data_IF_557938511380
#
_entry.id   IF_557938511380
#
_cell.length_a   1.000
_cell.length_b   1.000
_cell.length_c   1.000
_cell.angle_alpha   90.00
_cell.angle_beta   90.00
_cell.angle_gamma   90.00
#
_symmetry.space_group_name_H-M   'P 1'
#
loop_
_entity.id
_entity.type
_entity.pdbx_description
1 polymer ?
#
# COMPACT_ATOMS: atom_id res chain seq x y z
N UNK A 1 -24.90 -4.41 10.90
CA UNK A 1 -23.94 -4.44 10.78
C UNK A 1 -23.00 -3.53 10.75
N UNK A 2 -21.62 -3.01 11.40
CA UNK A 2 -20.98 -2.16 10.93
C UNK A 2 -20.22 -1.68 9.53
N UNK A 3 -20.40 -1.05 8.73
CA UNK A 3 -19.91 -0.96 7.62
C UNK A 3 -18.14 -0.92 7.68
N UNK A 4 -17.48 -1.29 6.74
CA UNK A 4 -16.09 -1.70 6.96
C UNK A 4 -15.59 -0.20 7.56
N UNK A 5 -15.61 1.01 6.74
CA UNK A 5 -14.95 2.24 7.21
C UNK A 5 -15.21 2.14 9.04
N UNK A 6 -16.18 1.99 9.36
CA UNK A 6 -16.26 2.56 10.63
C UNK A 6 -15.61 0.79 11.76
N UNK A 7 -15.26 -0.32 10.92
CA UNK A 7 -14.46 -1.31 11.46
C UNK A 7 -13.12 -0.70 11.76
N UNK A 8 -12.85 -0.07 10.56
CA UNK A 8 -11.40 0.68 10.78
C UNK A 8 -11.17 1.37 10.96
N UNK A 9 -12.10 2.74 11.29
CA UNK A 9 -11.98 4.04 12.50
C UNK A 9 -12.26 3.51 13.97
N UNK A 10 -12.96 2.01 14.30
CA UNK A 10 -13.13 1.84 15.56
C UNK A 10 -11.62 1.24 16.16
N UNK A 11 -10.77 0.25 15.20
CA UNK A 11 -9.11 -0.56 15.34
C UNK A 11 -8.75 1.01 15.16
N UNK A 12 -8.42 2.23 14.47
CA UNK A 12 -7.36 3.01 14.71
C UNK A 12 -7.51 3.82 16.12
N UNK A 13 -9.07 3.69 16.31
CA UNK A 13 -9.04 4.64 18.23
C UNK A 13 -8.56 3.33 18.97
N UNK A 14 -8.39 2.10 18.90
CA UNK A 14 -8.09 1.37 19.66
C UNK A 14 -6.89 0.53 19.43
N UNK A 15 -6.10 1.01 18.46
CA UNK A 15 -4.91 0.20 18.47
C UNK A 15 -4.15 0.88 17.52
N UNK A 16 -4.07 2.80 17.98
CA UNK A 16 -3.74 3.69 16.69
C UNK A 16 -2.18 3.20 16.49
N UNK A 17 -1.08 2.77 17.07
CA UNK A 17 0.51 2.01 16.75
C UNK A 17 0.25 1.44 15.32
N UNK A 18 -0.70 0.60 15.27
CA UNK A 18 -0.84 -0.30 14.16
C UNK A 18 -1.36 0.18 12.96
N UNK A 19 -1.92 1.81 12.89
CA UNK A 19 -1.96 2.68 11.55
C UNK A 19 -0.92 3.79 11.94
N UNK A 20 -0.31 3.23 10.57
CA UNK A 20 1.26 4.17 10.72
C UNK A 20 0.87 5.45 10.16
N UNK A 21 1.30 6.51 11.01
CA UNK A 21 1.23 7.92 10.56
C UNK A 21 1.72 7.99 9.25
N UNK A 22 0.66 8.45 8.03
CA UNK A 22 1.51 8.39 6.56
C UNK A 22 2.72 8.99 6.62
N UNK A 23 3.58 8.65 6.11
CA UNK A 23 5.11 9.60 5.91
C UNK A 23 5.08 10.81 5.63
N UNK A 24 3.67 11.47 5.27
CA UNK A 24 3.15 12.66 4.98
C UNK A 24 3.00 13.44 6.56
N UNK A 25 3.68 12.81 7.41
CA UNK A 25 3.81 13.57 8.72
C UNK A 25 4.65 14.37 9.28
N UNK A 26 5.84 14.07 8.61
CA UNK A 26 6.88 15.05 7.89
C UNK A 26 7.01 15.96 6.79
N UNK A 27 6.10 14.87 5.25
CA UNK A 27 6.22 15.47 4.28
C UNK A 27 4.84 16.16 3.94
N UNK A 28 3.92 15.91 4.32
CA UNK A 28 2.58 16.66 4.13
C UNK A 28 2.46 18.24 4.29
N UNK A 29 3.73 18.63 5.48
CA UNK A 29 3.63 20.21 5.86
C UNK A 29 4.43 20.74 4.97
N UNK A 30 5.07 20.28 3.90
CA UNK A 30 6.39 20.86 3.01
C UNK A 30 5.17 21.33 2.32
N UNK A 31 6.21 22.68 1.22
CA UNK A 31 5.42 22.83 -0.26
C UNK A 31 5.44 21.58 -1.24
N UNK A 32 6.67 20.65 -0.53
CA UNK A 32 6.97 19.86 -2.06
C UNK A 32 5.62 18.34 -1.88
N UNK A 33 5.11 18.54 -0.88
CA UNK A 33 3.67 17.43 -0.64
C UNK A 33 2.55 18.21 -1.43
N UNK A 34 2.56 19.64 -1.10
CA UNK A 34 1.18 20.08 -1.73
C UNK A 34 1.64 19.69 -3.18
N UNK A 35 3.05 20.04 -4.07
CA UNK A 35 3.27 20.15 -5.47
C UNK A 35 2.56 18.84 -6.13
N UNK A 36 3.48 17.67 -4.80
CA UNK A 36 3.19 16.49 -5.55
C UNK A 36 1.51 16.17 -5.85
N UNK A 37 0.79 16.77 -4.73
CA UNK A 37 -0.81 16.63 -4.84
C UNK A 37 -1.19 17.08 -5.86
N UNK A 38 -1.08 18.72 -6.47
CA UNK A 38 -1.39 19.30 -7.27
C UNK A 38 -0.88 18.08 -8.65
N UNK A 39 0.32 17.96 -8.54
CA UNK A 39 0.75 17.03 -9.50
C UNK A 39 -0.23 15.92 -9.86
N UNK A 40 -0.28 15.18 -9.02
CA UNK A 40 -1.08 13.95 -9.18
C UNK A 40 -2.48 14.15 -9.05
N UNK A 41 -3.69 15.71 -9.27
CA UNK A 41 -4.60 15.97 -9.69
C UNK A 41 -4.26 16.12 -11.42
N UNK A 42 -3.38 16.18 -11.69
CA UNK A 42 -2.89 16.76 -13.07
C UNK A 42 -2.63 15.20 -13.99
N UNK A 43 -2.72 14.02 -12.97
CA UNK A 43 -2.14 12.72 -13.75
C UNK A 43 -0.65 12.57 -13.98
N UNK A 44 0.15 12.95 -13.17
CA UNK A 44 1.52 13.24 -12.63
C UNK A 44 1.91 12.46 -12.02
N UNK A 45 3.03 11.62 -11.56
CA UNK A 45 3.07 10.74 -10.61
C UNK A 45 4.21 10.89 -10.53
N UNK A 46 5.29 11.31 -9.36
CA UNK A 46 6.22 11.42 -8.80
C UNK A 46 7.60 9.97 -8.80
N UNK A 47 8.04 9.88 -9.67
CA UNK A 47 9.05 8.80 -9.52
C UNK A 47 10.39 9.23 -8.61
N UNK A 48 10.77 8.34 -7.84
CA UNK A 48 11.73 8.46 -6.79
C UNK A 48 11.50 10.42 -5.49
N UNK A 49 10.08 10.49 -5.81
CA UNK A 49 9.68 11.83 -5.62
C UNK A 49 10.06 13.33 -5.70
N UNK A 50 10.38 12.67 -7.35
CA UNK A 50 11.41 14.23 -7.69
C UNK A 50 11.39 13.87 -8.96
N UNK A 51 10.97 13.10 -9.91
CA UNK A 51 11.04 12.71 -11.03
C UNK A 51 9.32 12.89 -12.00
N UNK A 52 8.97 13.69 -12.43
CA UNK A 52 7.21 13.90 -13.02
C UNK A 52 7.26 12.42 -14.00
N UNK A 53 6.43 12.00 -13.80
CA UNK A 53 5.98 11.32 -15.28
C UNK A 53 4.47 10.64 -15.42
N UNK A 54 3.73 11.38 -16.83
CA UNK A 54 2.91 11.70 -16.84
C UNK A 54 2.11 10.09 -17.40
N UNK A 55 1.41 9.93 -16.22
CA UNK A 55 0.67 8.59 -16.37
C UNK A 55 -1.07 8.80 -16.74
N UNK A 56 -2.14 9.70 -16.43
CA UNK A 56 -2.91 10.33 -16.03
C UNK A 56 -3.60 9.80 -14.65
N UNK A 57 -4.99 9.51 -14.93
CA UNK A 57 -5.60 9.12 -13.30
C UNK A 57 -6.44 8.32 -14.01
N UNK A 58 -7.04 7.65 -15.24
CA UNK A 58 -7.29 6.48 -15.91
C UNK A 58 -6.49 6.28 -17.42
N UNK A 59 -7.03 4.95 -17.96
CA UNK A 59 -6.52 4.64 -18.54
C UNK A 59 -5.02 4.37 -18.36
N UNK A 60 -4.44 3.94 -17.38
CA UNK A 60 -2.96 4.17 -17.02
C UNK A 60 -2.42 2.91 -17.90
N UNK A 61 -1.31 2.59 -18.22
CA UNK A 61 -0.31 1.66 -18.51
C UNK A 61 0.20 1.22 -17.29
N UNK A 62 -0.61 0.36 -16.15
CA UNK A 62 -0.10 -0.24 -15.31
C UNK A 62 1.76 -1.25 -15.04
N UNK A 63 1.20 -1.70 -16.34
CA UNK A 63 2.88 -2.09 -16.87
C UNK A 63 4.23 -1.16 -16.58
N UNK A 64 3.88 0.21 -16.80
CA UNK A 64 5.14 0.80 -16.79
C UNK A 64 5.55 1.24 -17.73
N UNK A 65 4.92 1.00 -19.03
CA UNK A 65 5.77 1.23 -20.57
C UNK A 65 6.47 2.82 -20.54
N UNK A 66 5.68 3.64 -19.70
CA UNK A 66 5.84 5.61 -19.73
C UNK A 66 7.27 6.14 -19.72
N UNK A 67 8.06 4.86 -19.16
CA UNK A 67 9.68 5.03 -18.46
C UNK A 67 10.74 3.91 -18.56
N UNK A 68 11.44 3.60 -19.42
CA UNK A 68 12.12 2.98 -19.45
C UNK A 68 13.38 2.89 -18.30
N UNK A 69 13.10 2.35 -17.00
CA UNK A 69 13.19 1.69 -15.97
C UNK A 69 13.05 0.95 -15.21
N UNK A 70 14.00 0.50 -14.87
CA UNK A 70 13.38 -0.70 -13.67
C UNK A 70 12.53 -0.80 -12.67
N UNK A 71 12.86 0.25 -11.89
CA UNK A 71 12.08 0.48 -10.66
C UNK A 71 11.13 1.58 -10.81
N UNK A 72 11.27 1.84 -12.01
CA UNK A 72 9.38 2.90 -12.31
C UNK A 72 8.30 2.14 -12.38
N UNK A 73 7.87 0.57 -13.00
CA UNK A 73 6.61 -0.05 -13.19
C UNK A 73 6.70 -0.46 -11.45
N UNK A 74 7.68 -0.64 -10.29
CA UNK A 74 7.71 -0.83 -9.32
C UNK A 74 6.98 0.07 -8.29
N UNK A 75 7.50 0.84 -8.58
CA UNK A 75 7.24 2.70 -7.82
C UNK A 75 5.55 2.82 -8.42
N UNK A 76 5.63 3.02 -9.49
CA UNK A 76 3.91 3.01 -10.07
C UNK A 76 3.11 2.30 -9.52
N UNK A 77 2.93 1.16 -9.20
CA UNK A 77 2.46 0.09 -8.48
C UNK A 77 2.49 0.00 -6.68
N UNK A 78 3.07 0.85 -6.27
CA UNK A 78 3.15 1.33 -5.02
C UNK A 78 2.20 2.24 -5.04
N UNK A 79 1.52 3.05 -5.39
CA UNK A 79 0.31 4.39 -5.09
C UNK A 79 1.04 5.22 -4.47
N UNK A 80 2.17 5.83 -4.16
CA UNK A 80 2.79 6.67 -3.33
C UNK A 80 2.25 8.38 -4.12
N UNK A 81 1.60 8.12 -4.91
CA UNK A 81 0.55 9.67 -5.36
C UNK A 81 -0.46 9.62 -4.07
N UNK A 82 -1.08 8.23 -3.71
CA UNK A 82 -1.52 8.34 -2.71
C UNK A 82 -1.29 9.62 -1.56
N UNK A 83 -0.33 9.54 -0.99
CA UNK A 83 0.11 10.00 0.45
C UNK A 83 -0.07 11.55 0.11
N UNK A 84 0.52 11.86 -1.07
CA UNK A 84 0.10 13.45 -0.84
C UNK A 84 -1.37 13.85 -1.33
N UNK A 85 -2.04 13.52 -1.65
CA UNK A 85 -3.67 13.19 -2.03
C UNK A 85 -4.82 12.82 -0.57
N UNK A 86 -4.22 11.99 0.03
CA UNK A 86 -4.76 11.94 1.30
C UNK A 86 -4.54 13.19 2.17
N UNK A 87 -3.27 13.55 2.21
CA UNK A 87 -2.80 14.89 3.06
C UNK A 87 -3.57 16.26 2.05
N UNK A 88 -3.33 16.32 0.86
CA UNK A 88 -4.01 17.57 0.75
C UNK A 88 -5.00 17.41 0.63
N UNK A 89 -6.03 16.85 1.15
CA UNK A 89 -7.96 16.42 1.48
C UNK A 89 -7.68 16.53 3.14
N UNK A 90 -7.03 16.04 3.90
CA UNK A 90 -6.87 16.27 5.78
C UNK A 90 -6.83 17.13 5.45
N UNK A 91 -5.87 18.39 4.90
CA UNK A 91 -5.78 19.57 5.27
C UNK A 91 -6.76 20.78 5.14
N UNK A 92 -7.51 20.34 3.91
CA UNK A 92 -8.14 21.35 2.74
C UNK A 92 -9.69 21.00 3.29
N UNK A 93 -10.14 19.30 3.23
CA UNK A 93 -10.87 19.29 2.64
C UNK A 93 -11.89 19.16 1.20
N UNK A 94 -10.95 19.77 0.06
CA UNK A 94 -11.27 19.68 -0.94
C UNK A 94 -11.36 18.16 -2.06
N UNK A 95 -12.56 17.89 -1.96
CA UNK A 95 -13.11 16.24 -2.46
C UNK A 95 -12.48 16.48 -3.48
N UNK A 96 -11.47 17.47 -4.72
CA UNK A 96 -10.22 16.77 -5.56
C UNK A 96 -9.77 16.28 -5.44
N UNK A 97 -8.72 15.97 -3.74
CA UNK A 97 -7.91 15.66 -3.66
C UNK A 97 -8.52 13.67 -3.62
N UNK A 98 -9.52 13.78 -2.88
CA UNK A 98 -10.44 11.94 -2.69
C UNK A 98 -10.74 11.52 -3.92
N UNK A 99 -11.33 12.42 -4.69
CA UNK A 99 -11.58 11.85 -6.06
C UNK A 99 -10.65 11.55 -6.70
N UNK A 100 -9.58 12.36 -7.44
CA UNK A 100 -8.00 12.07 -7.34
C UNK A 100 -7.45 10.36 -7.05
N UNK A 101 -7.89 10.15 -6.02
CA UNK A 101 -7.26 9.13 -5.25
C UNK A 101 -8.25 7.78 -5.57
N UNK A 102 -9.61 7.97 -5.91
CA UNK A 102 -10.13 7.04 -6.10
C UNK A 102 -10.41 6.61 -7.29
N UNK A 103 -9.74 7.48 -8.33
CA UNK A 103 -9.79 7.30 -9.80
C UNK A 103 -8.62 6.49 -9.92
N UNK A 104 -7.29 6.77 -9.12
CA UNK A 104 -6.26 6.11 -9.53
C UNK A 104 -6.27 4.61 -8.98
N UNK A 105 -6.93 4.19 -7.75
CA UNK A 105 -7.41 2.99 -7.18
C UNK A 105 -8.24 2.03 -7.97
N UNK A 106 -9.45 2.95 -8.97
CA UNK A 106 -10.39 2.61 -9.55
C UNK A 106 -10.09 2.20 -10.79
N UNK A 107 -9.27 2.63 -11.28
CA UNK A 107 -8.50 2.74 -12.82
C UNK A 107 -7.79 1.14 -12.66
N UNK A 108 -6.76 0.78 -11.86
CA UNK A 108 -6.23 0.06 -11.44
C UNK A 108 -6.95 -1.80 -11.18
N UNK A 109 -8.27 -1.47 -10.47
CA UNK A 109 -9.50 -2.56 -10.09
C UNK A 109 -9.77 -2.87 -11.43
N UNK A 110 -9.61 -1.66 -12.69
CA UNK A 110 -10.96 -2.02 -13.58
C UNK A 110 -9.37 -2.66 -14.52
N UNK A 111 -8.41 -2.59 -14.38
CA UNK A 111 -6.94 -3.10 -15.45
C UNK A 111 -6.82 -3.93 -14.81
N UNK A 112 -7.06 -4.78 -13.40
CA UNK A 112 -6.64 -5.71 -12.61
C UNK A 112 -7.72 -6.76 -12.74
N UNK A 113 -7.55 -8.13 -12.57
CA UNK A 113 -8.27 -9.50 -12.22
C UNK A 113 -7.53 -10.20 -11.15
N UNK A 114 -8.58 -10.79 -10.63
CA UNK A 114 -8.42 -11.78 -9.41
C UNK A 114 -7.29 -12.43 -9.40
N UNK A 115 -5.59 -12.33 -8.93
CA UNK A 115 -4.71 -13.18 -8.88
C UNK A 115 -5.21 -14.50 -8.89
N UNK A 116 -4.51 -15.58 -9.41
CA UNK A 116 -4.52 -17.27 -9.48
C UNK A 116 -3.72 -17.50 -7.93
N UNK A 117 -4.77 -18.23 -7.32
CA UNK A 117 -4.50 -18.90 -6.18
C UNK A 117 -3.80 -20.13 -6.50
N UNK A 118 -4.11 -20.74 -7.47
CA UNK A 118 -3.35 -21.82 -8.22
C UNK A 118 -1.70 -22.36 -8.04
N UNK A 119 -1.42 -23.70 -7.74
CA UNK A 119 -0.03 -23.61 -7.82
C UNK A 119 0.81 -23.03 -9.01
N UNK A 120 0.49 -23.21 -10.12
CA UNK A 120 0.76 -23.35 -11.58
C UNK A 120 1.00 -22.15 -12.53
N UNK A 121 -0.19 -21.02 -11.46
CA UNK A 121 0.23 -19.82 -11.84
C UNK A 121 0.62 -18.47 -11.04
N UNK A 122 1.86 -18.64 -11.00
CA UNK A 122 2.66 -17.85 -9.98
C UNK A 122 3.19 -16.08 -10.13
N UNK A 123 2.33 -16.17 -11.46
CA UNK A 123 2.73 -14.51 -11.94
C UNK A 123 1.46 -13.41 -11.83
N UNK A 124 1.84 -12.33 -11.22
CA UNK A 124 1.41 -11.17 -10.59
C UNK A 124 1.04 -10.63 -12.43
N UNK A 125 -0.07 -9.42 -12.11
CA UNK A 125 -0.24 -8.41 -13.48
C UNK A 125 1.15 -7.93 -13.77
N UNK A 126 1.09 -7.93 -15.34
CA UNK A 126 2.29 -7.60 -15.82
C UNK A 126 3.29 -6.10 -14.78
N UNK A 127 4.01 -5.93 -13.81
CA UNK A 127 4.51 -4.98 -13.13
C UNK A 127 4.21 -5.10 -11.84
N UNK A 128 3.83 -6.20 -11.21
CA UNK A 128 3.49 -6.23 -10.15
C UNK A 128 4.48 -7.37 -9.18
N UNK A 129 4.87 -7.34 -8.13
CA UNK A 129 5.79 -7.69 -7.21
C UNK A 129 5.41 -7.89 -5.86
N UNK A 130 5.67 -9.00 -5.07
CA UNK A 130 5.67 -9.15 -3.73
C UNK A 130 5.97 -7.76 -3.11
N UNK A 131 6.94 -6.56 -3.39
CA UNK A 131 7.38 -6.04 -2.73
C UNK A 131 6.48 -4.93 -2.64
N UNK A 132 5.99 -4.44 -3.96
CA UNK A 132 5.45 -3.62 -4.60
C UNK A 132 3.77 -3.88 -4.14
N UNK A 133 3.12 -4.55 -3.78
CA UNK A 133 1.76 -5.15 -3.40
C UNK A 133 2.07 -4.84 -1.46
N UNK A 134 3.01 -4.99 -0.88
CA UNK A 134 2.88 -4.94 0.19
C UNK A 134 3.15 -3.90 0.28
N UNK A 135 3.78 -3.09 0.10
CA UNK A 135 3.63 -1.10 0.03
C UNK A 135 2.53 -0.75 -0.16
N UNK A 136 2.04 -1.40 -1.51
CA UNK A 136 0.59 -0.83 -2.29
C UNK A 136 -0.61 -1.10 -0.96
N UNK A 137 -0.74 -1.86 -0.84
CA UNK A 137 -1.98 -2.88 0.41
C UNK A 137 -1.75 -2.01 2.01
N UNK A 138 -0.13 -1.49 1.93
CA UNK A 138 0.04 -0.82 3.54
C UNK A 138 0.92 -2.09 4.03
N UNK A 139 1.45 -1.47 4.55
CA UNK A 139 2.24 -2.42 5.92
C UNK A 139 2.50 -1.57 7.23
N UNK A 140 2.91 -1.78 8.42
CA UNK A 140 3.17 -1.28 9.90
C UNK A 140 4.24 0.40 9.39
N UNK A 141 4.81 -0.13 8.58
CA UNK A 141 5.62 1.13 7.90
C UNK A 141 5.22 2.10 6.35
N UNK A 142 4.16 1.73 5.66
CA UNK A 142 3.62 2.00 4.71
C UNK A 142 2.18 2.29 4.68
N UNK A 143 1.19 3.61 4.42
CA UNK A 143 -0.02 3.47 4.79
C UNK A 143 -0.68 2.87 3.70
N UNK A 144 -0.47 2.52 2.39
CA UNK A 144 -1.07 2.02 1.43
C UNK A 144 -2.68 2.06 0.91
N UNK A 145 -3.50 1.25 0.31
CA UNK A 145 -4.95 1.55 0.41
C UNK A 145 -5.48 1.51 1.67
N UNK A 146 -5.47 0.87 2.23
CA UNK A 146 -6.15 0.45 3.36
C UNK A 146 -6.57 1.53 4.89
N UNK A 147 -5.34 2.37 4.70
CA UNK A 147 -4.75 3.80 5.20
C UNK A 147 -5.52 4.90 4.61
N UNK A 148 -5.68 4.81 2.91
CA UNK A 148 -6.09 6.27 2.34
C UNK A 148 -7.95 5.58 2.13
N UNK A 149 -8.94 4.44 2.72
CA UNK A 149 -9.94 4.36 3.17
C UNK A 149 -10.43 4.98 4.40
N UNK A 150 -9.05 5.27 5.51
CA UNK A 150 -9.67 5.55 7.03
C UNK A 150 -9.21 7.19 6.81
N UNK A 151 -8.22 7.66 5.73
CA UNK A 151 -8.01 9.09 6.04
C UNK A 151 -8.53 9.55 4.99
N UNK A 152 -9.62 9.11 3.76
CA UNK A 152 -10.88 10.00 3.12
C UNK A 152 -12.25 8.90 3.55
N UNK A 153 -12.09 8.82 4.65
CA UNK A 153 -13.81 8.33 5.22
C UNK A 153 -14.63 9.13 5.27
N UNK A 154 -14.29 10.76 4.91
CA UNK A 154 -15.45 11.34 5.39
C UNK A 154 -15.78 12.13 4.07
N UNK A 155 -14.95 11.16 3.04
CA UNK A 155 -15.33 12.13 1.73
C UNK A 155 -16.54 11.15 1.08
N UNK A 156 -17.55 12.44 0.47
CA UNK A 156 -18.41 11.14 -0.34
C UNK A 156 -17.78 10.27 -1.88
N UNK A 157 -16.57 10.80 -2.14
CA UNK A 157 -15.84 9.80 -3.10
C UNK A 157 -15.86 8.43 -2.01
N UNK A 158 -16.10 7.90 -1.37
CA UNK A 158 -15.35 6.53 -0.73
C UNK A 158 -16.68 6.22 -0.17
N UNK A 159 -17.98 5.63 -0.64
CA UNK A 159 -18.74 5.08 -0.64
C UNK A 159 -18.56 3.39 -0.35
N UNK A 160 -20.01 2.86 0.33
CA UNK A 160 -19.19 1.91 0.54
C UNK A 160 -19.19 0.47 -0.31
N UNK A 161 -19.40 0.90 -1.73
CA UNK A 161 -19.42 0.35 -2.68
C UNK A 161 -18.53 0.12 -3.36
N UNK A 162 -18.05 1.30 -3.12
CA UNK A 162 -16.20 1.60 -4.18
C UNK A 162 -15.28 0.45 -2.25
N UNK A 163 -15.49 1.25 -1.12
CA UNK A 163 -14.79 0.59 -0.03
C UNK A 163 -14.83 -0.99 -0.30
N UNK A 164 -16.31 -1.90 -0.40
CA UNK A 164 -16.29 -3.03 -0.61
C UNK A 164 -15.54 -3.49 -1.58
N UNK A 165 -15.17 -3.12 -3.22
CA UNK A 165 -14.15 -3.38 -4.34
C UNK A 165 -13.29 -3.63 -3.70
N UNK A 166 -12.52 -2.15 -3.08
CA UNK A 166 -11.04 -2.03 -2.64
C UNK A 166 -11.02 -3.29 -1.50
N UNK A 167 -11.57 -3.36 -0.84
CA UNK A 167 -11.47 -4.80 0.32
C UNK A 167 -11.63 -6.14 -0.24
N UNK A 168 -12.38 -6.47 -1.24
CA UNK A 168 -12.58 -7.74 -1.93
C UNK A 168 -11.56 -7.77 -2.94
N UNK A 169 -10.57 -6.61 -3.73
CA UNK A 169 -9.63 -7.10 -4.56
C UNK A 169 -8.14 -7.07 -3.39
N UNK A 170 -7.99 -6.20 -2.53
CA UNK A 170 -6.92 -6.78 -1.54
C UNK A 170 -7.10 -8.21 -1.04
N UNK A 171 -8.42 -8.66 -0.56
CA UNK A 171 -8.34 -10.39 -0.33
C UNK A 171 -7.71 -10.92 -1.74
N UNK A 172 -8.01 -10.83 -2.79
CA UNK A 172 -7.22 -11.93 -3.87
C UNK A 172 -5.80 -11.46 -3.95
N UNK A 173 -5.28 -10.21 -3.61
CA UNK A 173 -4.11 -9.77 -3.37
C UNK A 173 -2.77 -10.08 -2.28
N UNK A 174 -3.93 -10.55 -0.83
CA UNK A 174 -3.01 -10.72 0.21
C UNK A 174 -3.13 -12.41 0.54
N UNK A 175 -3.87 -13.17 -0.55
CA UNK A 175 -3.94 -14.92 -0.64
C UNK A 175 -2.59 -14.81 -1.45
N UNK A 176 -2.54 -14.44 -2.95
CA UNK A 176 -2.04 -14.48 -3.71
C UNK A 176 -0.38 -14.28 -2.55
N UNK A 177 -0.04 -13.45 -2.38
CA UNK A 177 0.83 -12.79 -1.67
C UNK A 177 1.31 -13.85 -0.53
N UNK A 178 0.45 -14.42 0.49
CA UNK A 178 0.42 -15.53 1.53
C UNK A 178 1.15 -16.67 0.27
N UNK A 179 0.48 -16.87 -0.41
CA UNK A 179 1.25 -18.20 -1.54
C UNK A 179 2.45 -18.03 -1.87
N UNK A 180 2.73 -16.92 -1.95
CA UNK A 180 3.95 -16.80 -2.88
C UNK A 180 5.01 -15.63 -2.23
N UNK A 181 5.31 -16.04 -0.55
CA UNK A 181 6.10 -15.56 0.09
C UNK A 181 7.53 -15.39 -0.78
N UNK A 182 8.36 -14.22 -0.54
CA UNK A 182 9.89 -14.11 -1.12
C UNK A 182 10.77 -15.11 -0.60
N UNK A 183 12.11 -15.50 -0.58
CA UNK A 183 12.73 -17.10 0.17
C UNK A 183 13.06 -15.88 1.52
N UNK A 184 13.51 -14.58 1.19
CA UNK A 184 14.13 -14.03 2.19
C UNK A 184 14.21 -12.48 2.15
N UNK A 185 15.34 -11.94 2.54
CA UNK A 185 15.67 -10.31 2.50
C UNK A 185 14.67 -9.85 3.08
N UNK A 186 15.01 -8.08 2.54
CA UNK A 186 13.45 -7.36 3.32
C UNK A 186 12.42 -7.70 2.27
N UNK A 187 12.65 -7.56 1.46
CA UNK A 187 11.13 -8.35 0.66
C UNK A 187 10.31 -9.59 1.12
N UNK A 188 10.75 -10.66 2.15
CA UNK A 188 9.89 -11.48 2.79
C UNK A 188 9.55 -10.89 4.16
N UNK A 189 9.92 -9.91 4.87
CA UNK A 189 9.52 -9.32 6.58
C UNK A 189 8.81 -8.34 5.61
N UNK A 190 8.59 -7.25 4.81
CA UNK A 190 8.02 -6.19 4.23
C UNK A 190 6.35 -7.23 3.81
N UNK A 191 6.37 -8.49 2.96
CA UNK A 191 5.64 -9.25 2.75
C UNK A 191 4.41 -9.43 3.75
N UNK A 192 5.11 -10.08 4.90
CA UNK A 192 4.79 -10.62 5.65
C UNK A 192 4.20 -9.40 7.52
N UNK A 193 4.75 -8.52 7.04
CA UNK A 193 4.53 -7.00 7.91
C UNK A 193 2.97 -6.56 6.78
N UNK A 194 2.92 -6.82 5.71
CA UNK A 194 1.77 -6.47 4.94
C UNK A 194 0.63 -7.55 5.63
N UNK A 195 0.93 -8.92 5.38
CA UNK A 195 -0.18 -9.59 5.76
C UNK A 195 -0.52 -9.63 7.49
N UNK A 196 0.58 -9.64 7.92
CA UNK A 196 0.18 -9.37 10.03
C UNK A 196 -0.59 -7.80 10.19
N UNK A 197 -0.33 -6.72 9.25
CA UNK A 197 -0.72 -5.37 9.84
C UNK A 197 -2.45 -5.22 9.09
N UNK A 198 -2.51 -6.06 7.95
CA UNK A 198 -4.19 -6.28 7.12
C UNK A 198 -4.85 -6.95 8.02
N UNK A 199 -4.29 -8.11 8.69
CA UNK A 199 -4.93 -8.87 9.28
C UNK A 199 -5.72 -8.62 10.61
N UNK A 200 -4.31 -8.24 10.99
CA UNK A 200 -5.06 -7.20 12.47
C UNK A 200 -5.89 -5.46 12.16
N UNK A 201 -5.90 -5.03 10.64
CA UNK A 201 -6.70 -4.26 10.74
C UNK A 201 -7.87 -3.66 10.79
N UNK A 202 -8.42 -5.37 9.58
CA UNK A 202 -9.73 -5.86 9.49
C UNK A 202 -9.63 -7.42 9.43
N UNK A 203 -9.58 -8.25 10.66
CA UNK A 203 -9.76 -9.38 11.13
C UNK A 203 -10.89 -10.04 10.36
N UNK A 204 -12.45 -9.40 10.00
CA UNK A 204 -13.23 -10.00 9.38
C UNK A 204 -12.96 -10.54 8.36
N UNK A 205 -12.32 -9.63 7.46
CA UNK A 205 -11.84 -9.67 6.22
C UNK A 205 -10.18 -10.53 5.55
N UNK A 206 -8.98 -10.30 6.76
CA UNK A 206 -7.85 -11.12 6.73
C UNK A 206 -7.89 -11.62 7.44
N UNK A 207 -7.92 -11.97 8.74
CA UNK A 207 -7.63 -12.61 9.80
C UNK A 207 -6.96 -13.66 9.72
N UNK A 208 -7.67 -14.48 8.83
CA UNK A 208 -6.81 -16.03 8.04
C UNK A 208 -5.42 -15.59 7.94
N UNK A 209 -4.14 -14.85 7.64
CA UNK A 209 -3.13 -14.50 7.53
C UNK A 209 -2.86 -14.80 9.12
N UNK A 210 -2.77 -14.06 9.54
CA UNK A 210 -2.54 -13.69 11.03
C UNK A 210 -1.12 -14.13 11.18
N UNK A 211 -1.69 -15.83 11.85
CA UNK A 211 -1.00 -17.13 12.38
C UNK A 211 0.39 -16.84 11.79
N UNK A 212 0.36 -16.90 10.34
CA UNK A 212 1.37 -17.33 9.35
C UNK A 212 2.18 -16.09 9.07
N UNK A 213 1.24 -15.25 9.61
CA UNK A 213 2.82 -13.79 9.55
C UNK A 213 3.12 -13.67 10.70
N UNK A 214 2.90 -13.91 11.92
CA UNK A 214 3.56 -14.09 12.90
C UNK A 214 4.38 -14.90 13.09
N UNK A 215 4.26 -15.94 12.31
CA UNK A 215 5.43 -17.49 13.00
C UNK A 215 6.17 -16.58 11.92
N UNK A 216 5.71 -15.94 10.43
CA UNK A 216 7.09 -15.54 10.04
C UNK A 216 7.72 -14.47 10.07
N UNK A 217 7.18 -13.57 10.65
CA UNK A 217 8.28 -12.74 11.11
C UNK A 217 8.89 -12.73 12.29
N UNK A 218 8.49 -14.10 13.30
CA UNK A 218 9.41 -15.01 14.42
C UNK A 218 10.94 -15.17 13.44
N UNK A 219 10.60 -15.73 12.57
CA UNK A 219 11.39 -16.59 11.36
C UNK A 219 12.65 -15.60 11.08
N UNK A 220 11.87 -14.68 10.54
CA UNK A 220 12.60 -13.66 9.54
C UNK A 220 13.34 -12.72 11.01
N UNK A 221 13.43 -12.91 11.77
CA UNK A 221 13.48 -12.03 13.03
C UNK A 221 14.65 -12.69 13.64
N UNK A 222 14.64 -13.94 13.69
CA UNK A 222 15.52 -14.72 14.16
C UNK A 222 17.15 -15.23 13.16
N UNK A 223 16.40 -14.93 12.43
CA UNK A 223 17.27 -15.74 10.83
C UNK A 223 18.07 -14.01 10.54
N UNK A 224 17.59 -12.92 10.08
CA UNK A 224 17.50 -11.79 8.98
C UNK A 224 18.12 -10.55 10.41
N UNK A 225 18.54 -10.49 11.67
CA UNK A 225 18.55 -9.93 12.56
C UNK A 225 19.74 -10.61 12.71
N UNK A 226 21.23 -9.76 12.86
CA UNK A 226 22.20 -10.13 13.24
C UNK A 226 22.28 -9.59 14.88
N UNK A 227 23.32 -10.72 15.59
CA UNK A 227 23.99 -10.46 17.08
C UNK A 227 23.73 -9.03 17.90
N UNK A 228 24.20 -8.42 16.49
CA UNK A 228 24.59 -6.75 16.62
C UNK A 228 23.35 -5.47 16.57
N UNK A 229 22.30 -6.33 16.18
CA UNK A 229 20.95 -6.01 15.79
C UNK A 229 20.66 -5.57 14.40
N UNK A 230 21.90 -5.51 13.77
CA UNK A 230 21.66 -5.26 12.45
C UNK A 230 21.22 -6.07 11.63
N UNK A 231 20.06 -5.55 10.30
CA UNK A 231 19.23 -5.88 9.25
C UNK A 231 20.64 -7.01 8.36
N UNK A 232 20.62 -8.17 7.74
CA UNK A 232 21.15 -9.00 7.26
C UNK A 232 21.94 -8.10 5.71
N UNK A 233 21.02 -7.20 5.01
CA UNK A 233 21.58 -6.49 3.98
C UNK A 233 22.30 -5.43 4.36
N UNK A 234 22.40 -5.49 5.73
CA UNK A 234 23.47 -4.15 5.80
C UNK A 234 23.31 -2.72 5.16
N UNK A 235 22.05 -2.18 4.72
CA UNK A 235 21.91 -0.88 4.64
C UNK A 235 20.91 -0.23 5.26
N UNK A 236 21.69 0.83 5.69
CA UNK A 236 20.50 2.03 6.49
C UNK A 236 19.21 2.08 6.72
N UNK A 237 18.68 2.20 5.10
CA UNK A 237 17.67 2.03 4.87
C UNK A 237 16.63 1.15 5.21
N UNK A 238 16.82 -0.35 4.64
CA UNK A 238 16.77 -1.16 5.07
C UNK A 238 16.49 -2.13 6.47
N UNK A 239 17.45 -1.35 7.45
CA UNK A 239 17.75 -1.64 8.66
C UNK A 239 16.76 -0.54 9.20
N UNK A 240 16.54 0.50 8.99
CA UNK A 240 15.64 1.25 9.19
C UNK A 240 14.15 1.04 9.21
N UNK A 241 13.77 0.01 8.08
CA UNK A 241 12.51 -0.29 7.99
C UNK A 241 12.44 -2.16 8.58
N UNK A 242 12.98 -2.85 8.38
CA UNK A 242 13.20 -3.84 8.76
C UNK A 242 13.39 -4.49 10.22
N UNK A 243 13.72 -3.85 11.16
CA UNK A 243 13.78 -3.63 12.48
C UNK A 243 12.86 -2.74 12.83
#
# INVERSE_FOLDING_TARGET
MSGIIEQLRQRRQTDPGMFPESPAGKWAQTAQAADAAEAALDGVVMFYGDKPIRTGRRDIDWSGSHRKHQEWRAQLNRFMMLYPLCAGYRNTKDEKYARAARDYIEDWLDAHQPYPTQPDMPRPAPGDSTLNMAVRLGSTRHPGWLMALVDLDDSGAFDEAFVERVVSSMVWQLDWLAMNLPAGANWRIAALDCLFSQAFRLPERFGKHLSGAVDGLNTEFATQILPDGAHLERSAGYNDWMC
#
